data_IF_846720858678
#
_entry.id   IF_846720858678
#
_cell.length_a   1.000
_cell.length_b   1.000
_cell.length_c   1.000
_cell.angle_alpha   90.00
_cell.angle_beta   90.00
_cell.angle_gamma   90.00
#
_symmetry.space_group_name_H-M   'P 1'
#
loop_
_entity.id
_entity.type
_entity.pdbx_description
1 polymer ?
#
# COMPACT_ATOMS: atom_id res chain seq x y z
N UNK A 1 35.71 -15.62 21.32
CA UNK A 1 35.23 -15.46 19.53
C UNK A 1 33.83 -15.62 19.56
N UNK A 2 32.70 -14.74 20.06
CA UNK A 2 31.55 -15.95 20.02
C UNK A 2 30.64 -15.42 18.33
N UNK A 3 30.72 -16.56 18.11
CA UNK A 3 29.43 -16.69 16.58
C UNK A 3 28.70 -16.68 16.94
N UNK A 4 27.49 -15.30 16.48
CA UNK A 4 26.49 -14.85 16.32
C UNK A 4 25.72 -15.46 15.65
N UNK A 5 24.45 -16.46 16.03
CA UNK A 5 23.61 -17.12 15.03
C UNK A 5 23.21 -16.79 14.20
N UNK A 6 23.53 -17.54 13.11
CA UNK A 6 22.76 -16.95 11.99
C UNK A 6 21.77 -17.66 11.97
N UNK A 7 20.82 -16.58 11.75
CA UNK A 7 19.39 -16.10 12.21
C UNK A 7 18.87 -16.98 10.73
N UNK A 8 18.31 -17.99 10.90
CA UNK A 8 17.94 -18.25 9.49
C UNK A 8 16.02 -17.86 9.29
N UNK A 9 16.80 -16.95 8.37
CA UNK A 9 15.46 -16.27 7.52
C UNK A 9 14.85 -17.36 7.06
N UNK A 10 13.40 -17.72 7.06
CA UNK A 10 12.85 -18.67 6.12
C UNK A 10 13.43 -17.92 4.75
N UNK A 11 13.51 -18.37 3.68
CA UNK A 11 13.22 -18.22 2.40
C UNK A 11 12.47 -18.08 1.71
N UNK A 12 11.70 -16.94 2.06
CA UNK A 12 10.18 -16.49 1.86
C UNK A 12 10.40 -16.18 0.19
N UNK A 13 9.38 -17.40 -0.17
CA UNK A 13 9.44 -17.40 -1.59
C UNK A 13 9.55 -16.17 -2.28
N UNK A 14 10.09 -15.41 -3.23
CA UNK A 14 10.10 -14.17 -3.78
C UNK A 14 8.60 -13.44 -4.08
N UNK A 15 7.69 -13.35 -4.54
CA UNK A 15 6.24 -13.73 -4.52
C UNK A 15 5.49 -13.70 -2.80
N UNK A 16 6.16 -14.27 -1.98
CA UNK A 16 5.58 -13.87 -0.53
C UNK A 16 6.37 -12.57 -0.16
N UNK A 17 7.36 -12.20 -0.49
CA UNK A 17 8.12 -10.81 -0.06
C UNK A 17 7.28 -9.98 -0.52
N UNK A 18 6.89 -10.19 -1.77
CA UNK A 18 6.56 -8.79 -2.91
C UNK A 18 5.30 -8.52 -2.36
N UNK A 19 4.43 -10.10 -2.21
CA UNK A 19 3.08 -9.95 -1.40
C UNK A 19 3.21 -9.25 -0.63
N UNK A 20 3.73 -9.22 0.33
CA UNK A 20 4.36 -8.29 1.82
C UNK A 20 4.47 -7.14 1.33
N UNK A 21 5.07 -6.62 0.94
CA UNK A 21 5.63 -5.16 0.14
C UNK A 21 3.77 -4.47 -0.38
N UNK A 22 3.53 -4.92 -1.29
CA UNK A 22 1.79 -4.98 -1.74
C UNK A 22 0.96 -4.73 -0.50
N UNK A 23 0.92 -5.49 0.36
CA UNK A 23 -0.09 -5.58 1.42
C UNK A 23 0.24 -4.38 2.50
N UNK A 24 2.04 -4.05 2.65
CA UNK A 24 2.29 -2.87 3.02
C UNK A 24 1.80 -1.92 2.73
N UNK A 25 1.94 -1.70 0.77
CA UNK A 25 1.63 -0.40 0.29
C UNK A 25 -0.43 -0.52 0.12
N UNK A 26 -0.90 -1.41 0.61
CA UNK A 26 -2.61 -1.48 0.17
C UNK A 26 -2.78 -0.97 1.69
N UNK A 27 -2.41 -1.06 2.63
CA UNK A 27 -2.86 -0.86 4.07
C UNK A 27 -1.94 0.63 4.51
N UNK A 28 -0.85 1.44 3.59
CA UNK A 28 -1.11 2.44 3.57
C UNK A 28 -1.71 3.36 3.18
N UNK A 29 -2.50 2.73 2.17
CA UNK A 29 -3.50 3.90 0.81
C UNK A 29 -4.43 3.71 1.16
N UNK A 30 -4.85 2.66 2.11
CA UNK A 30 -6.12 2.70 2.79
C UNK A 30 -5.88 3.46 3.99
N UNK A 31 -4.97 3.54 5.09
CA UNK A 31 -4.67 4.25 6.06
C UNK A 31 -5.26 5.78 5.61
N UNK A 32 -4.25 6.63 4.57
CA UNK A 32 -4.57 7.26 3.64
C UNK A 32 -5.91 8.10 3.54
N UNK A 33 -6.28 7.03 3.05
CA UNK A 33 -8.06 6.76 2.85
C UNK A 33 -8.89 7.29 4.33
N UNK A 34 -8.82 6.65 5.15
CA UNK A 34 -9.63 6.45 6.67
C UNK A 34 -9.06 7.85 7.07
N UNK A 35 -7.93 8.23 7.16
CA UNK A 35 -7.04 9.60 7.31
C UNK A 35 -7.85 10.84 6.96
N UNK A 36 -8.36 10.87 5.06
CA UNK A 36 -8.83 11.91 4.57
C UNK A 36 -10.34 11.83 5.04
N UNK A 37 -11.36 10.43 5.34
CA UNK A 37 -12.33 11.00 5.80
C UNK A 37 -12.13 11.17 7.15
N UNK A 38 -11.51 11.19 8.03
CA UNK A 38 -11.84 11.96 9.52
C UNK A 38 -11.29 12.93 9.26
N UNK A 39 -10.42 13.72 8.71
CA UNK A 39 -10.49 14.93 8.38
C UNK A 39 -11.67 16.04 7.54
N UNK A 40 -11.92 15.06 7.13
CA UNK A 40 -13.66 15.49 6.83
C UNK A 40 -13.22 16.74 5.76
N UNK A 41 -12.14 16.70 4.40
CA UNK A 41 -12.12 17.14 3.83
C UNK A 41 -13.27 17.60 2.50
N UNK A 42 -13.72 19.35 3.24
CA UNK A 42 -15.18 19.34 2.30
C UNK A 42 -14.81 19.06 1.14
N UNK A 43 -13.96 19.53 0.22
CA UNK A 43 -14.16 19.31 -1.16
C UNK A 43 -13.90 18.03 -1.56
N UNK A 44 -13.39 17.28 -0.82
CA UNK A 44 -13.74 15.51 -1.27
C UNK A 44 -15.47 15.17 -0.59
N UNK A 45 -15.98 15.75 0.31
CA UNK A 45 -17.15 15.64 0.42
C UNK A 45 -18.03 16.02 -0.65
N UNK A 46 -17.92 17.43 -1.03
CA UNK A 46 -18.69 17.93 -1.95
C UNK A 46 -18.23 17.05 -3.74
N UNK A 47 -16.95 16.86 -3.73
CA UNK A 47 -17.29 16.02 -5.40
C UNK A 47 -17.94 14.77 -5.12
N UNK A 48 -17.67 13.82 -3.65
CA UNK A 48 -18.52 12.83 -3.59
C UNK A 48 -20.13 13.28 -3.78
N UNK A 49 -20.78 14.32 -2.91
CA UNK A 49 -21.92 14.98 -2.95
C UNK A 49 -22.97 15.10 -4.15
N UNK A 50 -21.96 15.60 -5.01
CA UNK A 50 -22.62 16.57 -5.99
C UNK A 50 -22.36 15.33 -7.59
N UNK A 51 -21.73 14.20 -7.19
CA UNK A 51 -22.07 12.53 -8.20
C UNK A 51 -23.65 12.15 -7.74
N UNK A 52 -23.81 12.06 -9.01
CA UNK A 52 -24.92 11.38 -9.06
C UNK A 52 -25.11 9.68 -7.87
N UNK A 53 -23.78 8.97 -7.81
CA UNK A 53 -23.51 7.90 -7.37
C UNK A 53 -22.33 8.16 -6.47
N UNK A 54 -22.34 8.86 -5.26
CA UNK A 54 -21.89 9.20 -3.83
C UNK A 54 -20.92 7.71 -3.92
N UNK A 55 -21.67 7.07 -3.38
CA UNK A 55 -21.14 5.25 -2.83
C UNK A 55 -19.87 5.14 -3.86
N UNK A 56 -20.49 4.90 -5.47
CA UNK A 56 -19.65 4.74 -6.22
C UNK A 56 -18.21 5.31 -6.68
N UNK A 57 -18.67 6.77 -6.57
CA UNK A 57 -17.27 7.54 -6.46
C UNK A 57 -16.02 7.54 -5.21
N UNK A 58 -16.45 7.62 -4.30
CA UNK A 58 -15.68 6.92 -3.04
C UNK A 58 -15.33 5.95 -3.01
N UNK A 59 -15.81 4.90 -3.69
CA UNK A 59 -15.50 3.48 -3.39
C UNK A 59 -14.23 3.46 -5.43
N UNK A 60 -14.47 4.13 -5.37
CA UNK A 60 -13.36 4.49 -7.32
C UNK A 60 -12.43 5.28 -6.16
N UNK A 61 -12.57 6.45 -5.83
CA UNK A 61 -11.13 7.10 -5.11
C UNK A 61 -10.47 6.04 -3.86
N UNK A 62 -11.38 4.96 -2.89
CA UNK A 62 -10.44 4.34 -2.40
C UNK A 62 -9.70 3.54 -2.91
N UNK A 63 -10.36 3.01 -3.73
CA UNK A 63 -9.76 2.00 -4.82
C UNK A 63 -8.69 2.36 -5.43
N UNK A 64 -8.73 3.54 -5.98
CA UNK A 64 -7.99 4.08 -7.36
C UNK A 64 -6.32 4.45 -5.95
N UNK A 65 -6.41 4.77 -4.55
CA UNK A 65 -5.62 5.19 -4.03
C UNK A 65 -4.87 4.04 -3.68
N UNK A 66 -5.53 3.20 -3.43
CA UNK A 66 -5.02 1.84 -2.68
C UNK A 66 -4.15 1.63 -3.56
N UNK A 67 -4.36 1.07 -4.78
CA UNK A 67 -3.58 0.66 -6.41
C UNK A 67 -2.82 1.46 -6.62
N UNK A 68 -2.34 2.55 -6.25
CA UNK A 68 -1.82 3.27 -6.28
C UNK A 68 -0.48 3.32 -5.48
N UNK A 69 -0.98 3.29 -4.04
CA UNK A 69 0.03 3.00 -3.15
C UNK A 69 0.50 1.41 -3.47
N UNK A 70 -0.41 0.31 -3.39
CA UNK A 70 0.01 -0.87 -3.59
C UNK A 70 1.25 -1.08 -4.47
N UNK A 71 1.00 -0.87 -6.13
CA UNK A 71 1.87 -0.95 -7.17
C UNK A 71 3.49 0.02 -6.85
N UNK A 72 3.39 1.59 -6.17
CA UNK A 72 4.14 1.85 -5.60
C UNK A 72 5.59 1.30 -4.68
N UNK A 73 4.26 0.84 -3.88
CA UNK A 73 5.19 -0.52 -2.65
C UNK A 73 6.20 -1.68 -3.51
N UNK A 74 4.71 -2.32 -4.36
CA UNK A 74 5.44 -3.31 -4.93
C UNK A 74 6.58 -3.07 -5.87
N UNK A 75 6.99 -2.14 -6.47
CA UNK A 75 7.91 -1.22 -7.52
C UNK A 75 9.49 -1.11 -6.22
N UNK A 76 8.84 -0.79 -5.23
CA UNK A 76 10.01 -0.05 -4.46
C UNK A 76 10.75 -1.10 -3.80
N UNK A 77 9.82 -2.25 -3.22
CA UNK A 77 10.36 -3.75 -3.18
C UNK A 77 10.86 -4.74 -4.25
N UNK A 78 10.28 -4.73 -5.63
CA UNK A 78 11.29 -5.23 -6.87
C UNK A 78 12.68 -4.55 -6.54
N UNK A 79 12.83 -2.80 -6.55
CA UNK A 79 13.78 -2.02 -6.62
C UNK A 79 14.97 -2.83 -5.66
N UNK A 80 14.34 -2.51 -4.16
CA UNK A 80 15.33 -3.35 -3.32
C UNK A 80 15.90 -4.56 -3.07
N UNK A 81 14.80 -5.39 -3.72
CA UNK A 81 15.15 -6.77 -4.46
C UNK A 81 16.41 -6.85 -5.35
N UNK A 82 16.28 -5.81 -6.32
CA UNK A 82 17.22 -6.25 -7.22
C UNK A 82 18.55 -5.23 -6.73
N UNK A 83 18.85 -4.81 -5.93
CA UNK A 83 19.91 -4.56 -5.07
C UNK A 83 20.47 -5.27 -4.70
N UNK A 84 19.87 -5.77 -3.63
CA UNK A 84 20.34 -6.79 -2.41
C UNK A 84 20.44 -7.69 -3.25
N UNK A 85 20.49 -8.55 -4.27
CA UNK A 85 20.89 -9.18 -5.27
C UNK A 85 21.94 -9.07 -6.12
N UNK A 86 22.41 -7.82 -6.27
CA UNK A 86 23.58 -7.24 -6.90
C UNK A 86 24.53 -6.99 -5.76
#
# INVERSE_FOLDING_TARGET
MQKAPRRNRPRRSLPLQLAGHAAMGTALGLGFCLLLALTGNPDLINMIAYNPEPKTTALMLISFVALTFAAGATLTGMVLMTLEET
#
